data_IF_397337817022
#
_entry.id   IF_397337817022
#
_cell.length_a   1.000
_cell.length_b   1.000
_cell.length_c   1.000
_cell.angle_alpha   90.00
_cell.angle_beta   90.00
_cell.angle_gamma   90.00
#
_symmetry.space_group_name_H-M   'P 1'
#
loop_
_entity.id
_entity.type
_entity.pdbx_description
1 polymer ?
#
# COMPACT_ATOMS: atom_id res chain seq x y z
N UNK A 1 -0.89 -4.06 -4.30
CA UNK A 1 -1.30 -6.11 -4.03
C UNK A 1 -0.83 -5.90 -2.85
N UNK A 2 -0.98 -7.09 -2.39
CA UNK A 2 -1.28 -7.70 -1.23
C UNK A 2 -0.64 -9.13 -0.98
N UNK A 3 0.37 -9.63 -0.35
CA UNK A 3 0.90 -10.98 -0.34
C UNK A 3 0.86 -11.44 0.73
N UNK A 4 -0.42 -12.62 0.71
CA UNK A 4 -0.65 -13.60 1.47
C UNK A 4 -0.93 -14.57 1.10
N UNK A 5 -1.56 -15.59 1.77
CA UNK A 5 -1.49 -17.19 1.71
C UNK A 5 -1.95 -17.25 0.42
N UNK A 6 -2.92 -16.82 0.20
CA UNK A 6 -3.96 -16.78 -1.18
C UNK A 6 -3.47 -16.31 -2.32
N UNK A 7 -2.47 -15.39 -2.29
CA UNK A 7 -2.23 -14.53 -3.17
C UNK A 7 -0.24 -15.74 -3.42
N UNK A 8 0.19 -15.95 -2.03
CA UNK A 8 1.23 -16.58 -2.76
C UNK A 8 0.51 -18.61 -3.13
N UNK A 9 -0.30 -18.72 -2.80
CA UNK A 9 -0.71 -20.32 -3.14
C UNK A 9 -1.40 -20.12 -4.94
N UNK A 10 -2.15 -18.77 -5.23
CA UNK A 10 -2.05 -18.84 -6.52
C UNK A 10 -0.45 -18.46 -7.54
N UNK A 11 0.49 -17.49 -6.97
CA UNK A 11 1.37 -17.42 -7.56
C UNK A 11 2.42 -18.73 -8.28
N UNK A 12 1.78 -19.97 -7.46
CA UNK A 12 2.84 -21.09 -7.72
C UNK A 12 2.28 -21.93 -8.87
N UNK A 13 1.26 -21.38 -9.36
CA UNK A 13 0.26 -22.40 -10.21
C UNK A 13 -0.06 -21.07 -11.40
N UNK A 14 0.10 -20.16 -11.69
CA UNK A 14 -0.07 -19.24 -13.06
C UNK A 14 1.73 -18.96 -13.51
N UNK A 15 1.36 -18.15 -14.55
CA UNK A 15 2.58 -18.59 -15.22
C UNK A 15 3.42 -16.96 -14.72
N UNK A 16 4.73 -16.61 -15.89
CA UNK A 16 5.72 -16.05 -15.18
C UNK A 16 5.26 -14.54 -15.06
N UNK A 17 4.14 -14.33 -15.63
CA UNK A 17 3.71 -12.68 -15.57
C UNK A 17 3.41 -12.67 -14.45
N UNK A 18 2.30 -13.74 -13.80
CA UNK A 18 1.76 -13.26 -12.33
C UNK A 18 3.13 -13.20 -11.52
N UNK A 19 3.79 -13.87 -11.14
CA UNK A 19 4.90 -13.96 -10.38
C UNK A 19 5.91 -12.42 -10.50
N UNK A 20 5.92 -11.97 -11.99
CA UNK A 20 6.39 -10.82 -11.72
C UNK A 20 5.72 -9.70 -11.45
N UNK A 21 4.36 -10.51 -11.21
CA UNK A 21 3.30 -8.59 -11.01
C UNK A 21 3.34 -8.49 -9.24
N UNK A 22 3.71 -9.76 -8.28
CA UNK A 22 3.98 -9.89 -7.19
C UNK A 22 5.34 -9.44 -6.48
N UNK A 23 6.37 -9.29 -7.25
CA UNK A 23 7.88 -8.89 -6.61
C UNK A 23 7.23 -7.53 -6.19
N UNK A 24 6.48 -6.56 -6.48
CA UNK A 24 6.19 -5.27 -5.49
C UNK A 24 5.11 -5.37 -4.70
N UNK A 25 4.49 -6.49 -3.90
CA UNK A 25 3.59 -6.87 -3.63
C UNK A 25 4.28 -6.50 -1.84
N UNK A 26 2.90 -5.79 -1.27
CA UNK A 26 3.24 -5.66 0.08
C UNK A 26 2.75 -7.08 0.80
N UNK A 27 3.81 -7.07 1.83
CA UNK A 27 3.28 -8.06 2.99
C UNK A 27 2.28 -7.54 3.80
N UNK A 28 1.88 -8.19 4.75
CA UNK A 28 1.08 -7.71 5.73
C UNK A 28 1.62 -7.51 7.23
N UNK A 29 3.05 -7.77 7.51
CA UNK A 29 3.87 -7.07 7.89
C UNK A 29 4.34 -5.29 7.99
N UNK A 30 4.89 -5.19 6.44
CA UNK A 30 4.83 -4.12 6.18
C UNK A 30 3.60 -2.91 6.11
N UNK A 31 2.27 -3.48 6.01
CA UNK A 31 1.29 -2.97 6.31
C UNK A 31 1.12 -2.25 7.52
N UNK A 32 1.46 -3.10 8.71
CA UNK A 32 1.32 -3.24 10.25
C UNK A 32 2.29 -1.82 10.72
N UNK A 33 3.93 -2.01 9.87
CA UNK A 33 4.76 -0.83 9.88
C UNK A 33 4.21 0.24 9.64
N UNK A 34 3.35 0.49 8.56
CA UNK A 34 3.27 1.87 8.02
C UNK A 34 1.99 2.15 8.52
N UNK A 35 1.25 1.27 9.25
CA UNK A 35 -0.11 2.10 10.25
C UNK A 35 0.68 2.80 11.26
N UNK A 36 1.81 1.63 11.95
CA UNK A 36 2.43 2.13 13.28
C UNK A 36 2.66 3.46 13.28
N UNK A 37 3.56 3.55 12.15
CA UNK A 37 4.67 4.32 11.83
C UNK A 37 4.02 5.89 11.40
N UNK A 38 2.42 6.03 10.84
CA UNK A 38 2.09 7.06 10.48
C UNK A 38 1.06 7.22 11.64
N UNK A 39 0.89 6.77 12.44
CA UNK A 39 -0.08 6.91 13.97
C UNK A 39 0.87 7.98 14.98
N UNK A 40 2.45 7.09 14.39
CA UNK A 40 3.47 8.13 15.60
C UNK A 40 3.55 9.50 14.85
N UNK A 41 3.41 9.66 14.04
CA UNK A 41 3.19 11.10 13.23
C UNK A 41 2.43 12.51 13.91
N UNK A 42 3.31 13.58 14.17
CA UNK A 42 2.71 14.57 14.61
C UNK A 42 1.83 15.29 13.60
N UNK A 43 1.73 15.24 12.59
CA UNK A 43 1.16 16.12 11.56
C UNK A 43 -0.35 15.06 11.07
N UNK A 44 -0.32 13.56 11.44
CA UNK A 44 -1.24 12.51 10.84
C UNK A 44 -2.50 13.19 10.95
N UNK A 45 -3.06 14.38 11.87
CA UNK A 45 -4.67 14.59 11.37
C UNK A 45 -4.33 15.89 10.06
N UNK A 46 -3.87 15.98 9.31
CA UNK A 46 -3.87 16.90 7.81
C UNK A 46 -4.35 15.61 7.10
N UNK A 47 -4.32 14.13 7.47
CA UNK A 47 -4.99 13.12 6.45
C UNK A 47 -5.90 12.57 6.92
N UNK A 48 -6.88 13.74 7.90
CA UNK A 48 -8.19 13.81 8.24
C UNK A 48 -9.06 13.17 7.03
N UNK A 49 -9.64 12.08 7.29
CA UNK A 49 -10.89 11.72 6.27
C UNK A 49 -10.72 11.20 4.48
N UNK A 50 -9.01 11.06 4.43
CA UNK A 50 -8.61 11.14 3.42
C UNK A 50 -8.20 9.30 3.13
N UNK A 51 -8.58 8.82 2.40
CA UNK A 51 -7.94 7.34 1.83
C UNK A 51 -6.77 7.47 1.16
N UNK A 52 -5.75 6.83 2.08
CA UNK A 52 -4.39 6.42 1.69
C UNK A 52 -3.74 5.26 0.99
N UNK A 53 -2.98 5.22 0.35
CA UNK A 53 -2.35 4.06 -0.20
C UNK A 53 -1.14 4.00 0.39
N UNK A 54 -0.98 2.74 1.03
CA UNK A 54 0.35 2.05 2.24
C UNK A 54 1.34 1.87 1.55
N UNK A 55 1.37 1.56 0.16
CA UNK A 55 2.68 1.58 -0.32
C UNK A 55 3.02 3.00 -0.71
N UNK A 56 2.53 4.02 -1.07
CA UNK A 56 2.82 5.65 -1.08
C UNK A 56 3.48 6.18 0.50
N UNK A 57 2.61 5.90 1.57
CA UNK A 57 2.86 6.58 2.28
C UNK A 57 4.38 5.46 2.98
N UNK A 58 3.94 4.13 2.77
CA UNK A 58 5.85 3.66 3.04
C UNK A 58 6.44 4.20 2.78
N UNK A 59 6.82 4.77 1.29
CA UNK A 59 7.84 5.41 0.69
C UNK A 59 8.51 6.59 1.29
N UNK A 60 7.79 7.76 1.77
CA UNK A 60 7.13 8.76 2.59
C UNK A 60 7.77 8.57 3.72
N UNK A 61 7.70 7.33 4.44
CA UNK A 61 8.56 7.11 6.03
C UNK A 61 9.66 6.17 5.70
N UNK A 62 10.07 5.92 4.69
CA UNK A 62 11.41 4.98 4.52
C UNK A 62 10.94 3.53 4.88
N UNK A 63 9.65 2.88 5.05
CA UNK A 63 9.29 1.40 5.29
C UNK A 63 8.98 0.79 4.05
N UNK A 64 10.26 -0.26 4.37
CA UNK A 64 10.02 -1.64 3.34
C UNK A 64 9.53 -3.05 4.14
N UNK A 65 9.34 -3.96 3.08
CA UNK A 65 8.94 -5.22 3.59
C UNK A 65 9.96 -5.67 4.16
N UNK A 66 9.68 -6.54 4.87
CA UNK A 66 10.76 -7.68 6.03
C UNK A 66 11.82 -8.19 5.33
N UNK A 67 11.76 -8.54 3.89
CA UNK A 67 12.83 -9.28 3.05
C UNK A 67 13.71 -7.78 2.42
N UNK A 68 13.29 -6.46 3.23
CA UNK A 68 13.91 -4.95 2.51
C UNK A 68 13.46 -4.80 0.89
N UNK A 69 12.55 -5.43 0.30
CA UNK A 69 11.72 -5.15 -0.92
C UNK A 69 10.89 -3.93 -0.63
N UNK A 70 10.53 -2.89 -1.78
CA UNK A 70 10.10 -1.84 -1.86
C UNK A 70 8.62 -2.14 -2.70
N UNK A 71 7.30 -1.90 -1.29
CA UNK A 71 6.05 -2.05 -2.31
C UNK A 71 5.83 -1.04 -3.12
N UNK A 72 5.47 -1.40 -4.24
CA UNK A 72 5.26 -0.40 -5.47
C UNK A 72 3.68 0.25 -4.74
N UNK A 73 3.03 1.09 -5.33
CA UNK A 73 1.93 1.95 -5.88
C UNK A 73 1.40 1.00 -7.06
N UNK A 74 0.32 0.61 -7.02
CA UNK A 74 -0.29 0.30 -8.21
C UNK A 74 -1.87 1.33 -8.75
N UNK A 75 -1.38 2.57 -8.03
CA UNK A 75 -2.68 3.57 -8.55
C UNK A 75 -2.29 4.38 -9.64
N UNK A 76 -1.48 4.06 -10.80
CA UNK A 76 -1.31 3.83 -12.37
C UNK A 76 -2.29 2.84 -12.96
N UNK A 77 -2.06 1.99 -12.57
CA UNK A 77 -2.52 0.51 -13.51
C UNK A 77 -3.82 0.20 -12.91
N UNK A 78 -3.87 0.24 -11.43
CA UNK A 78 -5.73 -0.02 -10.90
C UNK A 78 -6.41 1.33 -10.49
N UNK A 79 -5.69 2.32 -10.65
CA UNK A 79 -6.58 3.41 -9.95
C UNK A 79 -5.97 3.92 -8.70
N UNK A 80 -6.72 5.08 -8.38
CA UNK A 80 -5.87 5.46 -7.15
C UNK A 80 -7.86 5.79 -5.89
N UNK A 81 -7.39 5.93 -4.60
CA UNK A 81 -8.82 6.45 -4.11
C UNK A 81 -9.09 8.15 -4.83
N UNK A 82 -10.49 8.21 -5.13
CA UNK A 82 -10.72 9.50 -4.92
C UNK A 82 -10.58 10.58 -4.26
N UNK A 83 -10.35 11.50 -4.69
CA UNK A 83 -10.42 12.84 -3.73
C UNK A 83 -11.71 13.43 -3.22
N UNK A 84 -12.00 14.05 -2.62
CA UNK A 84 -12.96 14.67 -1.88
C UNK A 84 -13.62 15.85 -2.95
N UNK A 85 -14.92 15.64 -3.03
CA UNK A 85 -15.75 16.74 -3.57
C UNK A 85 -15.63 18.00 -3.04
N UNK A 86 -14.98 19.35 -3.74
CA UNK A 86 -15.05 20.62 -3.08
C UNK A 86 -16.54 21.07 -2.69
N UNK A 87 -17.54 20.46 -2.92
CA UNK A 87 -18.55 20.95 -2.62
C UNK A 87 -18.67 21.19 -0.73
N UNK A 88 -18.89 21.79 -0.04
CA UNK A 88 -19.07 22.54 1.03
C UNK A 88 -20.49 22.49 1.43
N UNK A 89 -20.85 21.97 2.41
CA UNK A 89 -22.57 22.03 2.74
C UNK A 89 -22.82 22.37 4.69
N UNK A 90 -23.19 23.60 4.32
CA UNK A 90 -23.16 24.36 5.98
C UNK A 90 -24.70 24.34 6.40
#
# INVERSE_FOLDING_TARGET
IVLDEKTEKVSKNMDEQYAEFLKGAASQAFAGKVIRAFYDQENKMQHSGKTLIAAEVGIELGITNPDGTQPRSDREMLGGPKDFNEAVVY
#
